data_IF_259718828675
#
_entry.id   IF_259718828675
#
_cell.length_a   1.000
_cell.length_b   1.000
_cell.length_c   1.000
_cell.angle_alpha   90.00
_cell.angle_beta   90.00
_cell.angle_gamma   90.00
#
_symmetry.space_group_name_H-M   'P 1'
#
loop_
_entity.id
_entity.type
_entity.pdbx_description
1 polymer ?
#
# COMPACT_ATOMS: atom_id res chain seq x y z
N UNK A 1 -19.90 -38.31 2.03
CA UNK A 1 -19.85 -37.11 1.90
C UNK A 1 -18.75 -36.58 0.76
N UNK A 2 -19.40 -36.00 -0.35
CA UNK A 2 -17.88 -35.99 -1.26
C UNK A 2 -17.84 -34.37 -0.81
N UNK A 3 -16.39 -33.94 -1.53
CA UNK A 3 -16.70 -32.49 -1.40
C UNK A 3 -17.56 -31.77 -1.77
N UNK A 4 -18.12 -31.67 -3.20
CA UNK A 4 -19.37 -30.73 -3.77
C UNK A 4 -20.26 -30.53 -2.16
N UNK A 5 -20.92 -31.60 -2.03
CA UNK A 5 -22.11 -31.52 -0.85
C UNK A 5 -21.23 -31.09 0.07
N UNK A 6 -19.95 -31.30 0.63
CA UNK A 6 -20.02 -29.97 1.77
C UNK A 6 -19.40 -29.02 1.88
N UNK A 7 -18.77 -28.63 0.53
CA UNK A 7 -19.03 -27.15 0.24
C UNK A 7 -20.40 -26.47 -0.01
N UNK A 8 -21.53 -27.13 0.14
CA UNK A 8 -22.86 -26.49 -0.64
C UNK A 8 -23.21 -26.30 0.83
N UNK A 9 -22.95 -27.67 2.59
CA UNK A 9 -22.99 -27.15 3.27
C UNK A 9 -22.64 -25.75 3.92
N UNK A 10 -21.74 -25.52 3.79
CA UNK A 10 -21.00 -24.84 4.89
C UNK A 10 -21.62 -22.66 3.79
N UNK A 11 -22.79 -23.29 2.42
CA UNK A 11 -22.88 -21.37 2.50
C UNK A 11 -23.92 -20.75 3.20
N UNK A 12 -25.04 -22.03 3.75
CA UNK A 12 -26.10 -21.42 5.15
C UNK A 12 -25.36 -20.58 6.15
N UNK A 13 -25.05 -21.43 6.86
CA UNK A 13 -24.25 -20.95 8.07
C UNK A 13 -23.50 -19.84 8.03
N UNK A 14 -22.82 -20.00 7.06
CA UNK A 14 -21.74 -18.70 6.52
C UNK A 14 -22.39 -17.62 6.43
N UNK A 15 -23.39 -17.69 5.17
CA UNK A 15 -23.96 -16.48 5.47
C UNK A 15 -25.14 -15.93 6.45
N UNK A 16 -25.75 -16.77 7.28
CA UNK A 16 -26.19 -16.15 8.66
C UNK A 16 -25.50 -15.70 9.74
N UNK A 17 -24.65 -16.08 9.57
CA UNK A 17 -22.52 -16.00 10.41
C UNK A 17 -22.63 -14.72 10.06
N UNK A 18 -22.78 -14.09 8.65
CA UNK A 18 -22.42 -12.85 7.94
C UNK A 18 -23.10 -11.65 8.11
N UNK A 19 -24.76 -12.30 8.13
CA UNK A 19 -25.68 -11.63 8.36
C UNK A 19 -25.31 -10.28 9.87
N UNK A 20 -24.87 -11.23 10.95
CA UNK A 20 -24.90 -10.31 12.18
C UNK A 20 -23.47 -10.19 12.18
N UNK A 21 -22.52 -10.78 11.69
CA UNK A 21 -20.61 -10.19 11.94
C UNK A 21 -20.17 -9.35 11.05
N UNK A 22 -20.85 -9.33 9.98
CA UNK A 22 -20.33 -8.03 9.22
C UNK A 22 -20.17 -7.20 9.48
N UNK A 23 -18.01 -6.93 9.13
CA UNK A 23 -17.71 -5.21 9.67
C UNK A 23 -18.64 -4.77 8.45
N UNK A 24 -18.84 -3.05 9.45
CA UNK A 24 -19.51 -1.84 8.11
C UNK A 24 -18.22 -1.30 7.74
N UNK A 25 -17.77 -1.81 6.36
CA UNK A 25 -16.74 -1.04 5.67
C UNK A 25 -17.32 -0.40 4.67
N UNK A 26 -16.37 0.70 4.52
CA UNK A 26 -17.69 1.89 3.24
C UNK A 26 -17.46 1.27 1.65
N UNK A 27 -16.45 0.67 1.41
CA UNK A 27 -16.67 -0.22 0.21
C UNK A 27 -17.67 -1.28 0.09
N UNK A 28 -18.60 -1.91 1.31
CA UNK A 28 -19.36 -3.07 1.48
C UNK A 28 -21.31 -2.10 1.17
N UNK A 29 -20.69 -0.78 1.24
CA UNK A 29 -21.93 -0.40 1.09
C UNK A 29 -22.38 0.18 -0.24
N UNK A 30 -22.10 -0.39 -1.30
CA UNK A 30 -21.50 0.00 -2.77
C UNK A 30 -21.19 -1.19 -3.44
N UNK A 31 -21.87 -1.39 -4.94
CA UNK A 31 -21.74 -2.43 -5.84
C UNK A 31 -21.34 -1.49 -7.19
N UNK A 32 -20.72 -0.31 -7.44
CA UNK A 32 -20.12 0.35 -8.24
C UNK A 32 -18.85 -0.26 -8.37
N UNK A 33 -18.50 -0.58 -9.58
CA UNK A 33 -17.16 -1.19 -9.61
C UNK A 33 -16.33 -0.56 -9.74
N UNK A 34 -16.09 0.68 -10.13
CA UNK A 34 -15.21 1.08 -9.95
C UNK A 34 -14.62 1.74 -8.45
N UNK A 35 -15.89 2.15 -7.27
CA UNK A 35 -15.55 1.77 -5.98
C UNK A 35 -14.90 0.86 -5.25
N UNK A 36 -15.77 -0.75 -5.70
CA UNK A 36 -15.10 -1.55 -4.93
C UNK A 36 -14.06 -2.02 -5.74
N UNK A 37 -13.44 -1.81 -6.64
CA UNK A 37 -11.90 -2.57 -7.71
C UNK A 37 -11.15 -1.51 -6.89
N UNK A 38 -11.17 -0.12 -6.38
CA UNK A 38 -10.32 0.71 -6.17
C UNK A 38 -10.12 0.05 -4.59
N UNK A 39 -10.95 -0.26 -4.10
CA UNK A 39 -10.62 -0.77 -2.51
C UNK A 39 -10.04 -2.23 -2.91
N UNK A 40 -10.35 -3.37 -3.47
CA UNK A 40 -9.67 -4.19 -3.53
C UNK A 40 -8.56 -4.16 -3.69
N UNK A 41 -7.96 -3.42 -4.73
CA UNK A 41 -6.53 -3.42 -4.77
C UNK A 41 -5.44 -2.39 -4.08
N UNK A 42 -6.66 -1.61 -3.20
CA UNK A 42 -5.94 -1.26 -2.29
C UNK A 42 -5.46 -2.39 -0.65
N UNK A 43 -6.89 -3.08 -0.85
CA UNK A 43 -6.57 -4.32 0.12
C UNK A 43 -5.77 -5.21 -0.08
N UNK A 44 -4.96 -5.41 -1.00
CA UNK A 44 -3.80 -6.39 -1.79
C UNK A 44 -2.85 -6.03 -0.54
N UNK A 45 -2.43 -6.86 0.04
CA UNK A 45 -1.57 -7.18 0.82
C UNK A 45 -1.68 -6.06 2.35
N UNK A 46 -2.69 -5.47 2.41
CA UNK A 46 -2.83 -4.27 3.98
C UNK A 46 -3.71 -4.48 4.40
N UNK A 47 -4.09 -4.09 5.67
CA UNK A 47 -5.00 -4.14 6.67
C UNK A 47 -6.19 -3.59 6.66
N UNK A 48 -7.20 -3.90 6.60
CA UNK A 48 -8.68 -3.15 6.54
C UNK A 48 -9.24 -1.70 7.23
N UNK A 49 -7.91 -1.44 8.76
CA UNK A 49 -8.40 -0.29 9.03
C UNK A 49 -7.12 0.92 8.62
N UNK A 50 -5.92 -0.05 7.83
CA UNK A 50 -5.05 1.28 7.02
C UNK A 50 -6.15 1.97 6.06
N UNK A 51 -6.51 0.89 5.34
CA UNK A 51 -7.62 1.08 4.11
C UNK A 51 -8.43 2.49 4.01
N UNK A 52 -8.94 2.19 5.48
CA UNK A 52 -10.39 3.02 5.29
C UNK A 52 -9.82 4.42 5.49
N UNK A 53 -9.01 4.91 5.72
CA UNK A 53 -8.49 6.71 5.22
C UNK A 53 -8.21 6.64 3.95
N UNK A 54 -7.05 6.23 3.35
CA UNK A 54 -6.79 6.38 1.88
C UNK A 54 -8.00 6.00 1.06
N UNK A 55 -9.05 5.34 1.09
CA UNK A 55 -10.29 4.58 0.35
C UNK A 55 -11.13 6.23 0.11
N UNK A 56 -11.39 6.85 1.22
CA UNK A 56 -11.90 7.62 1.44
C UNK A 56 -11.27 9.43 0.77
N UNK A 57 -10.01 9.25 1.08
CA UNK A 57 -9.28 10.88 0.72
C UNK A 57 -9.24 10.81 -0.99
N UNK A 58 -8.90 9.07 -1.00
CA UNK A 58 -8.65 9.00 -2.75
C UNK A 58 -9.84 9.11 -3.44
N UNK A 59 -10.89 8.38 -3.12
CA UNK A 59 -12.40 8.65 -3.94
C UNK A 59 -12.59 9.93 -3.87
N UNK A 60 -12.51 10.87 -2.74
CA UNK A 60 -12.65 11.96 -2.70
C UNK A 60 -11.87 12.96 -3.74
N UNK A 61 -10.55 12.20 -4.54
CA UNK A 61 -9.63 13.27 -5.13
C UNK A 61 -10.20 12.78 -6.54
N UNK A 62 -10.29 11.54 -6.66
CA UNK A 62 -10.69 10.94 -7.84
C UNK A 62 -11.67 9.93 -7.71
N UNK A 63 -13.22 10.70 -8.39
CA UNK A 63 -14.57 10.23 -7.97
C UNK A 63 -14.84 8.99 -9.02
N UNK A 64 -14.50 9.20 -10.04
CA UNK A 64 -14.80 8.22 -10.76
C UNK A 64 -13.24 7.96 -11.73
N UNK A 65 -13.28 6.26 -12.86
CA UNK A 65 -12.23 6.12 -13.51
C UNK A 65 -11.50 7.40 -14.20
N UNK A 66 -12.45 8.18 -15.03
CA UNK A 66 -12.15 9.08 -15.90
C UNK A 66 -11.30 9.92 -15.26
N UNK A 67 -11.69 10.89 -13.78
CA UNK A 67 -11.10 11.67 -13.18
C UNK A 67 -9.92 10.70 -12.89
N UNK A 68 -9.26 9.55 -12.51
CA UNK A 68 -8.24 8.97 -12.22
C UNK A 68 -7.44 8.80 -13.23
N UNK A 69 -7.94 8.86 -14.90
CA UNK A 69 -7.45 8.56 -15.74
C UNK A 69 -6.82 9.89 -15.87
N UNK A 70 -6.98 10.70 -15.68
CA UNK A 70 -6.47 12.14 -16.40
C UNK A 70 -5.58 12.84 -15.42
N UNK A 71 -5.59 12.34 -13.82
CA UNK A 71 -5.01 13.05 -13.20
C UNK A 71 -3.47 12.67 -13.17
N UNK A 72 -2.76 13.59 -12.60
CA UNK A 72 -0.84 13.17 -13.02
C UNK A 72 -0.41 12.07 -12.09
N UNK A 73 0.32 11.12 -12.63
CA UNK A 73 0.62 9.99 -11.60
C UNK A 73 1.23 10.84 -10.73
N UNK A 74 2.06 11.12 -10.49
CA UNK A 74 2.55 12.00 -9.36
C UNK A 74 1.26 12.41 -8.06
N UNK A 75 0.04 12.54 -8.67
CA UNK A 75 -0.54 12.82 -7.62
C UNK A 75 -1.52 11.64 -6.95
N UNK A 76 -1.62 10.71 -8.17
CA UNK A 76 -2.29 9.16 -7.70
C UNK A 76 -0.70 8.69 -6.93
N UNK A 77 0.48 9.12 -6.97
CA UNK A 77 1.27 8.09 -5.92
C UNK A 77 1.28 9.36 -4.82
N UNK A 78 1.18 10.57 -4.86
CA UNK A 78 0.97 11.17 -3.43
C UNK A 78 -0.02 10.48 -2.45
N UNK A 79 -1.30 10.53 -2.80
CA UNK A 79 -2.37 10.23 -2.13
C UNK A 79 -2.31 8.44 -2.13
N UNK A 80 -1.10 7.37 -2.28
CA UNK A 80 -1.11 6.55 -1.53
C UNK A 80 -0.23 6.51 -1.06
N UNK A 81 0.85 7.81 -0.71
CA UNK A 81 1.54 7.69 0.07
C UNK A 81 1.37 6.69 1.76
N UNK A 82 2.79 6.38 1.63
CA UNK A 82 2.11 4.98 3.05
C UNK A 82 1.48 3.64 3.38
N UNK A 83 1.01 3.90 2.08
CA UNK A 83 0.19 2.38 1.52
C UNK A 83 1.06 0.90 1.39
N UNK A 84 2.53 1.50 0.45
CA UNK A 84 3.35 0.57 0.18
C UNK A 84 2.96 0.09 -1.19
N UNK A 85 3.76 -0.79 -1.94
CA UNK A 85 3.12 -1.74 -2.65
C UNK A 85 2.89 -0.70 -4.05
N UNK A 86 3.85 0.54 -4.31
CA UNK A 86 3.13 1.44 -5.57
C UNK A 86 3.44 1.11 -6.99
N UNK A 87 3.54 -0.47 -7.15
CA UNK A 87 2.93 -0.70 -8.75
C UNK A 87 1.84 -0.64 -8.06
N UNK A 88 0.58 -1.20 -7.17
CA UNK A 88 -0.54 -0.90 -7.54
C UNK A 88 -1.44 -0.09 -8.16
N UNK A 89 -0.84 1.38 -7.09
CA UNK A 89 -1.33 2.38 -7.78
C UNK A 89 -0.98 2.79 -9.11
N UNK A 90 0.30 2.45 -9.89
CA UNK A 90 0.21 2.67 -11.13
C UNK A 90 -0.39 1.62 -11.92
N UNK A 91 -0.20 0.41 -11.54
CA UNK A 91 -1.31 -0.54 -12.21
C UNK A 91 -2.74 -0.01 -11.97
N UNK A 92 -3.06 0.30 -11.36
CA UNK A 92 -4.65 1.10 -10.82
C UNK A 92 -4.88 2.53 -11.84
N UNK A 93 -3.87 2.92 -11.69
CA UNK A 93 -3.59 4.38 -13.08
C UNK A 93 -3.94 3.98 -14.32
N UNK A 94 -3.35 3.08 -14.30
CA UNK A 94 -2.61 2.44 -15.98
C UNK A 94 -3.97 1.91 -16.15
N UNK A 95 -5.05 0.80 -15.57
CA UNK A 95 -6.19 0.25 -15.51
C UNK A 95 -7.30 1.56 -16.26
N UNK A 96 -7.49 2.64 -15.16
CA UNK A 96 -8.25 3.47 -14.91
C UNK A 96 -8.55 4.65 -16.62
N UNK A 97 -7.35 4.20 -17.38
CA UNK A 97 -7.53 4.96 -18.71
C UNK A 97 -8.19 3.70 -19.55
N UNK A 98 -7.85 2.92 -19.50
CA UNK A 98 -8.60 1.93 -20.10
C UNK A 98 -10.12 1.67 -19.64
N UNK A 99 -10.24 1.92 -18.72
CA UNK A 99 -11.91 1.34 -17.92
C UNK A 99 -12.05 2.98 -18.86
N UNK A 100 -12.03 4.22 -18.54
CA UNK A 100 -12.11 5.60 -19.26
C UNK A 100 -12.50 5.35 -20.73
N UNK A 101 -11.54 4.62 -21.68
CA UNK A 101 -11.97 4.72 -22.87
C UNK A 101 -13.01 4.10 -23.44
N UNK A 102 -13.24 2.75 -22.57
CA UNK A 102 -13.85 1.41 -23.15
C UNK A 102 -15.08 1.14 -22.17
N UNK A 103 -14.93 1.42 -20.88
CA UNK A 103 -16.37 1.14 -19.95
C UNK A 103 -15.42 0.78 -19.34
N UNK A 104 -16.00 -0.31 -17.87
CA UNK A 104 -15.97 -0.87 -16.47
C UNK A 104 -15.91 -2.42 -16.97
N UNK A 105 -15.25 -3.45 -17.91
CA UNK A 105 -15.75 -5.30 -18.46
C UNK A 105 -16.46 -4.93 -17.35
N UNK A 106 -17.43 -6.40 -17.63
CA UNK A 106 -18.53 -6.72 -16.75
C UNK A 106 -18.51 -8.28 -17.29
N UNK A 107 -17.35 -9.05 -17.52
CA UNK A 107 -17.19 -10.34 -18.01
C UNK A 107 -15.89 -10.38 -17.69
N UNK A 108 -15.69 -12.03 -16.78
CA UNK A 108 -14.23 -12.18 -16.06
C UNK A 108 -13.20 -11.88 -16.65
N UNK A 109 -13.25 -12.58 -18.12
CA UNK A 109 -11.87 -12.21 -18.87
C UNK A 109 -11.28 -10.59 -19.29
N UNK A 110 -12.38 -9.86 -19.61
CA UNK A 110 -12.48 -8.16 -19.12
C UNK A 110 -11.81 -8.04 -18.01
N UNK A 111 -12.10 -8.31 -16.64
CA UNK A 111 -12.03 -7.67 -15.24
C UNK A 111 -10.31 -8.26 -15.53
N UNK A 112 -10.15 -9.54 -16.17
CA UNK A 112 -8.83 -10.47 -15.77
C UNK A 112 -7.48 -9.52 -16.29
N UNK A 113 -7.77 -9.12 -17.61
CA UNK A 113 -7.61 -8.03 -18.70
C UNK A 113 -6.21 -6.71 -18.18
N UNK A 114 -7.38 -6.37 -16.86
CA UNK A 114 -7.05 -5.13 -16.50
C UNK A 114 -5.38 -4.92 -15.79
N UNK A 115 -4.81 -4.14 -15.80
CA UNK A 115 -3.58 -3.99 -15.41
C UNK A 115 -3.52 -3.93 -13.54
N UNK A 116 -3.31 -4.68 -12.80
CA UNK A 116 -2.75 -5.42 -11.49
C UNK A 116 -4.00 -5.76 -11.16
N UNK A 117 -4.99 -6.41 -11.98
CA UNK A 117 -6.56 -7.23 -11.73
C UNK A 117 -5.53 -9.02 -11.57
N UNK A 118 -6.11 -9.37 -10.77
CA UNK A 118 -5.29 -10.97 -10.91
C UNK A 118 -6.73 -11.55 -10.88
N UNK A 119 -6.51 -13.25 -10.79
CA UNK A 119 -7.85 -13.71 -10.72
C UNK A 119 -8.26 -13.55 -9.21
N UNK A 120 -7.89 -13.54 -7.84
CA UNK A 120 -8.81 -13.21 -7.40
C UNK A 120 -9.48 -12.27 -7.31
N UNK A 121 -8.81 -10.84 -7.60
CA UNK A 121 -9.36 -9.37 -7.86
C UNK A 121 -10.52 -9.62 -9.10
N UNK A 122 -10.27 -9.80 -9.92
CA UNK A 122 -11.34 -9.99 -11.07
C UNK A 122 -12.20 -11.32 -10.55
N UNK A 123 -12.51 -11.92 -9.90
CA UNK A 123 -13.25 -12.77 -9.10
C UNK A 123 -13.84 -12.01 -8.09
N UNK A 124 -13.69 -11.31 -7.17
CA UNK A 124 -14.14 -10.32 -6.02
C UNK A 124 -15.24 -9.37 -6.84
N UNK A 125 -14.13 -8.38 -7.75
CA UNK A 125 -15.18 -7.47 -8.50
C UNK A 125 -16.17 -8.07 -9.36
N UNK A 126 -15.86 -9.21 -9.84
CA UNK A 126 -17.28 -9.87 -10.43
C UNK A 126 -18.29 -10.22 -10.38
N UNK A 127 -18.39 -10.85 -9.11
CA UNK A 127 -19.15 -11.65 -8.03
C UNK A 127 -20.00 -10.51 -7.21
N UNK A 128 -18.83 -9.54 -6.82
CA UNK A 128 -19.70 -8.22 -5.88
C UNK A 128 -20.54 -7.35 -7.00
N UNK A 129 -19.90 -7.25 -8.15
CA UNK A 129 -20.43 -6.37 -8.97
C UNK A 129 -21.58 -6.42 -9.68
N UNK A 130 -21.34 -7.65 -10.41
CA UNK A 130 -21.74 -8.30 -11.62
C UNK A 130 -22.43 -9.47 -11.32
N UNK A 131 -22.18 -10.00 -10.40
CA UNK A 131 -23.43 -11.18 -9.90
C UNK A 131 -22.38 -12.40 -10.88
N UNK A 132 -21.51 -12.50 -11.54
CA UNK A 132 -20.96 -13.42 -12.65
C UNK A 132 -20.83 -14.64 -11.29
N UNK A 133 -20.78 -15.75 -11.70
CA UNK A 133 -20.33 -16.96 -10.66
C UNK A 133 -18.70 -17.51 -11.61
N UNK A 134 -18.41 -17.21 -10.39
CA UNK A 134 -16.91 -17.43 -10.10
C UNK A 134 -16.65 -18.74 -9.60
N UNK A 135 -15.42 -19.48 -9.51
CA UNK A 135 -14.63 -20.58 -9.26
C UNK A 135 -14.58 -20.60 -7.72
N UNK A 136 -14.64 -19.42 -7.24
CA UNK A 136 -14.62 -18.99 -5.66
C UNK A 136 -15.80 -19.11 -5.00
N UNK A 137 -17.06 -18.92 -5.52
CA UNK A 137 -17.82 -18.97 -4.47
C UNK A 137 -19.37 -18.49 -5.91
N UNK A 138 -20.11 -19.35 -6.04
CA UNK A 138 -20.61 -19.81 -7.01
C UNK A 138 -21.74 -18.90 -5.79
N UNK A 139 -22.17 -18.31 -5.20
CA UNK A 139 -22.76 -18.19 -4.95
C UNK A 139 -22.58 -16.78 -4.82
N UNK A 140 -23.01 -15.84 -4.85
CA UNK A 140 -23.95 -14.07 -4.81
C UNK A 140 -22.67 -13.81 -3.74
N UNK A 141 -22.33 -12.53 -4.35
CA UNK A 141 -21.81 -11.60 -3.55
C UNK A 141 -21.99 -12.07 -1.77
N UNK A 142 -22.42 -12.35 -1.09
CA UNK A 142 -22.83 -12.25 0.24
C UNK A 142 -22.12 -13.44 0.82
N UNK A 143 -21.37 -14.97 -0.53
CA UNK A 143 -20.88 -16.00 -0.07
C UNK A 143 -19.09 -15.49 -0.04
N UNK A 144 -19.03 -14.97 -1.23
CA UNK A 144 -17.42 -14.28 -1.00
C UNK A 144 -17.02 -13.55 -0.23
N UNK A 145 -17.75 -12.46 0.53
CA UNK A 145 -17.67 -11.67 1.29
C UNK A 145 -17.75 -12.32 2.75
N UNK A 146 -18.67 -13.35 3.08
CA UNK A 146 -18.82 -13.65 4.29
C UNK A 146 -17.01 -14.62 4.60
N UNK A 147 -16.91 -15.63 3.56
CA UNK A 147 -15.73 -15.97 3.35
C UNK A 147 -14.37 -15.06 3.70
N UNK A 148 -14.31 -13.73 3.06
CA UNK A 148 -13.05 -12.69 3.31
C UNK A 148 -13.52 -12.55 5.17
N UNK A 149 -14.23 -12.39 5.44
CA UNK A 149 -14.68 -11.33 6.80
C UNK A 149 -14.76 -12.86 7.65
N UNK A 150 -14.57 -14.31 7.06
CA UNK A 150 -14.51 -15.58 8.11
C UNK A 150 -12.77 -15.60 8.30
N UNK A 151 -12.45 -15.06 7.17
CA UNK A 151 -10.77 -15.14 6.99
C UNK A 151 -10.20 -13.78 7.51
N UNK A 152 -10.58 -12.81 7.69
CA UNK A 152 -10.24 -11.80 8.43
C UNK A 152 -10.33 -11.72 10.45
N UNK A 153 -11.59 -12.00 10.70
CA UNK A 153 -12.32 -12.40 12.03
C UNK A 153 -11.83 -13.52 12.76
N UNK A 154 -12.14 -14.40 12.34
CA UNK A 154 -12.07 -15.70 12.95
C UNK A 154 -11.42 -16.73 12.83
N UNK A 155 -10.88 -17.03 11.52
CA UNK A 155 -9.83 -18.27 10.73
C UNK A 155 -8.90 -17.49 10.36
N UNK A 156 -8.18 -16.58 10.95
CA UNK A 156 -6.79 -15.94 10.72
C UNK A 156 -5.73 -16.27 10.68
N UNK A 157 -4.87 -15.81 9.30
CA UNK A 157 -3.40 -16.60 9.17
C UNK A 157 -2.66 -16.10 10.60
N UNK A 158 -2.86 -15.63 11.51
CA UNK A 158 -1.70 -14.77 12.52
C UNK A 158 -2.05 -14.77 13.94
N UNK A 159 -2.26 -16.26 14.19
CA UNK A 159 -2.50 -16.53 15.88
C UNK A 159 -3.38 -17.88 15.69
N UNK A 160 -3.36 -18.53 16.40
CA UNK A 160 -5.01 -19.58 16.52
C UNK A 160 -5.81 -18.95 16.25
N UNK A 161 -6.78 -19.80 15.42
CA UNK A 161 -7.70 -19.78 14.93
C UNK A 161 -9.11 -19.55 15.93
N UNK A 162 -10.24 -18.80 15.46
CA UNK A 162 -11.34 -18.86 16.50
C UNK A 162 -12.54 -19.96 16.57
N UNK A 163 -12.07 -21.07 15.99
CA UNK A 163 -12.51 -22.69 16.30
C UNK A 163 -14.30 -22.57 17.16
N UNK A 164 -14.18 -21.85 18.46
CA UNK A 164 -15.30 -22.23 19.05
C UNK A 164 -16.64 -20.99 18.37
N UNK A 165 -15.92 -20.32 17.72
CA UNK A 165 -16.62 -19.35 17.75
C UNK A 165 -16.93 -19.12 15.74
N UNK A 166 -16.47 -20.40 15.62
CA UNK A 166 -17.03 -20.53 13.30
C UNK A 166 -17.87 -21.19 13.31
N UNK A 167 -18.65 -20.35 12.00
CA UNK A 167 -19.75 -20.52 11.78
C UNK A 167 -19.60 -21.94 11.25
N UNK A 168 -18.54 -22.57 10.66
CA UNK A 168 -17.86 -23.53 9.78
C UNK A 168 -17.63 -25.03 11.12
N UNK A 169 -17.19 -24.51 12.37
CA UNK A 169 -16.69 -25.41 12.94
C UNK A 169 -17.13 -26.60 12.88
N UNK A 170 -18.45 -27.57 12.49
CA UNK A 170 -18.96 -28.82 12.27
C UNK A 170 -18.26 -29.20 11.17
N UNK A 171 -17.98 -28.69 10.06
CA UNK A 171 -17.73 -28.97 8.90
C UNK A 171 -16.55 -29.43 8.29
N UNK A 172 -15.74 -28.55 9.23
CA UNK A 172 -14.28 -27.80 9.34
C UNK A 172 -13.41 -28.93 9.23
N UNK A 173 -12.47 -29.79 8.10
CA UNK A 173 -11.84 -31.19 8.56
C UNK A 173 -10.42 -30.83 9.07
N UNK A 174 -10.16 -29.30 8.95
CA UNK A 174 -8.75 -29.04 9.68
C UNK A 174 -9.44 -29.25 11.33
N UNK A 175 -10.11 -28.78 11.93
CA UNK A 175 -10.68 -28.92 13.04
C UNK A 175 -11.06 -30.33 13.91
N UNK A 176 -11.53 -30.78 12.79
CA UNK A 176 -11.63 -32.16 12.83
C UNK A 176 -10.99 -33.14 12.97
N UNK A 177 -9.48 -32.75 12.47
CA UNK A 177 -8.18 -33.59 12.22
C UNK A 177 -7.13 -33.03 13.32
N UNK A 178 -8.02 -32.11 13.89
CA UNK A 178 -7.13 -31.22 15.47
C UNK A 178 -5.52 -30.49 14.45
N UNK A 179 -5.82 -30.10 12.85
CA UNK A 179 -4.93 -29.48 12.39
C UNK A 179 -5.03 -27.98 12.09
N UNK A 180 -6.02 -27.02 12.93
CA UNK A 180 -6.44 -25.98 12.36
C UNK A 180 -5.47 -24.63 11.88
N UNK A 181 -4.69 -25.05 13.34
CA UNK A 181 -3.44 -24.12 13.83
C UNK A 181 -2.61 -23.85 13.08
N UNK A 182 -2.15 -25.39 12.20
CA UNK A 182 -0.90 -25.45 10.86
C UNK A 182 -1.47 -24.93 9.69
N UNK A 183 -2.43 -23.94 9.51
CA UNK A 183 -3.10 -23.94 8.09
C UNK A 183 -3.30 -22.18 8.39
N UNK A 184 -3.24 -21.53 7.74
CA UNK A 184 -2.63 -22.04 6.07
C UNK A 184 -1.22 -22.37 6.39
N UNK A 185 -0.72 -23.09 5.61
CA UNK A 185 0.90 -23.78 5.24
C UNK A 185 1.79 -22.81 4.81
N UNK A 186 2.45 -22.37 5.43
CA UNK A 186 3.34 -21.36 4.55
C UNK A 186 4.93 -21.53 4.22
N UNK A 187 5.11 -20.95 3.17
CA UNK A 187 5.96 -21.48 2.74
C UNK A 187 6.97 -20.74 3.98
N UNK A 188 8.64 -21.29 3.99
CA UNK A 188 9.34 -20.36 4.40
C UNK A 188 10.11 -19.41 4.02
N UNK A 189 10.27 -18.46 4.77
CA UNK A 189 10.77 -16.86 4.52
C UNK A 189 11.70 -17.32 3.96
N UNK A 190 11.93 -16.97 2.30
CA UNK A 190 13.69 -16.42 2.38
C UNK A 190 14.45 -15.07 2.97
N UNK A 191 15.62 -15.21 3.07
CA UNK A 191 16.20 -14.19 3.71
C UNK A 191 16.41 -12.98 2.77
N UNK A 192 16.46 -11.97 3.35
CA UNK A 192 16.43 -11.15 2.72
C UNK A 192 17.88 -10.48 2.53
N UNK A 193 17.79 -10.13 1.26
CA UNK A 193 19.72 -9.11 0.50
C UNK A 193 19.71 -7.91 1.81
N UNK A 194 20.47 -7.65 2.79
CA UNK A 194 20.52 -6.93 3.52
C UNK A 194 21.54 -5.50 2.28
N UNK A 195 21.13 -4.07 2.20
CA UNK A 195 21.43 -3.12 1.69
C UNK A 195 21.83 -2.11 2.92
N UNK A 196 23.05 -1.53 2.94
CA UNK A 196 23.45 0.01 3.72
C UNK A 196 23.46 0.91 2.93
N UNK A 197 22.91 1.83 3.44
CA UNK A 197 22.74 3.35 3.20
C UNK A 197 23.23 4.20 3.32
N UNK A 198 23.53 5.36 2.96
CA UNK A 198 23.49 6.85 3.91
C UNK A 198 22.50 7.42 2.98
N UNK A 199 21.73 8.44 3.97
CA UNK A 199 21.03 9.22 3.57
C UNK A 199 21.29 10.86 4.16
N UNK A 200 20.66 11.54 3.33
CA UNK A 200 21.15 12.93 3.28
C UNK A 200 19.89 14.12 3.45
N UNK A 201 19.84 14.60 4.33
CA UNK A 201 18.56 15.82 4.69
C UNK A 201 19.54 17.13 4.44
N UNK A 202 19.57 17.57 3.16
CA UNK A 202 20.35 18.31 3.13
C UNK A 202 18.99 19.97 2.98
N UNK A 203 19.73 20.44 3.69
CA UNK A 203 18.16 21.94 4.22
C UNK A 203 18.93 23.30 3.35
N UNK A 204 18.64 24.12 2.70
CA UNK A 204 18.59 24.95 2.31
C UNK A 204 17.69 26.20 2.64
N UNK A 205 17.85 27.24 3.43
CA UNK A 205 16.53 27.24 4.28
C UNK A 205 15.09 26.83 4.53
N UNK A 206 14.01 27.03 3.91
CA UNK A 206 13.09 26.40 4.48
C UNK A 206 12.72 24.86 3.69
N UNK A 207 13.79 24.77 3.01
CA UNK A 207 13.97 23.65 1.37
C UNK A 207 14.47 22.77 1.87
N UNK A 208 14.79 21.56 1.49
CA UNK A 208 14.58 20.41 1.19
C UNK A 208 15.11 19.78 0.03
N UNK A 209 16.44 19.05 -0.03
CA UNK A 209 17.11 18.26 -1.58
C UNK A 209 15.82 16.90 -1.64
N UNK A 210 15.61 16.80 -2.71
CA UNK A 210 14.96 15.30 -2.95
C UNK A 210 15.36 15.43 -4.73
N UNK A 211 15.59 13.82 -4.58
CA UNK A 211 15.35 13.63 -5.90
C UNK A 211 14.41 12.03 -6.67
N UNK A 212 14.48 12.11 -8.00
CA UNK A 212 13.05 11.19 -8.62
C UNK A 212 14.18 9.97 -9.05
N UNK A 213 13.12 8.92 -8.43
CA UNK A 213 13.93 7.89 -8.91
C UNK A 213 13.86 7.36 -10.29
N UNK A 214 14.47 6.66 -10.62
CA UNK A 214 14.13 6.11 -11.84
C UNK A 214 13.21 5.19 -11.98
N UNK A 215 12.01 5.22 -13.31
CA UNK A 215 10.58 4.45 -13.40
C UNK A 215 10.52 2.97 -13.67
N UNK A 216 12.07 2.58 -13.20
CA UNK A 216 11.70 1.06 -12.99
C UNK A 216 13.03 0.94 -11.85
N UNK A 217 12.78 -0.79 -11.29
CA UNK A 217 13.16 -1.03 -9.67
C UNK A 217 12.22 -0.95 -8.73
N UNK A 218 13.28 -0.52 -7.70
CA UNK A 218 12.66 -1.06 -6.27
C UNK A 218 11.90 0.66 -5.93
N UNK A 219 10.32 0.82 -5.81
CA UNK A 219 10.23 2.27 -5.51
C UNK A 219 10.09 3.69 -6.58
N UNK A 220 10.15 3.01 -7.86
CA UNK A 220 10.05 3.38 -9.08
C UNK A 220 9.62 4.35 -9.16
N UNK A 221 9.50 5.38 -9.41
CA UNK A 221 8.94 7.22 -10.13
C UNK A 221 8.35 7.68 -8.28
N UNK A 222 9.10 7.27 -7.75
CA UNK A 222 8.70 7.72 -6.04
C UNK A 222 9.48 9.10 -5.94
N UNK A 223 9.61 9.59 -5.27
CA UNK A 223 10.89 10.60 -4.64
C UNK A 223 11.43 10.19 -3.54
N UNK A 224 12.82 10.33 -3.68
CA UNK A 224 13.96 9.86 -2.48
C UNK A 224 14.11 11.22 -2.00
N UNK A 225 15.06 11.07 -0.56
CA UNK A 225 16.17 11.40 -0.34
C UNK A 225 17.79 11.30 -0.96
N UNK A 226 18.25 12.41 -0.87
CA UNK A 226 19.78 12.04 -1.75
C UNK A 226 20.43 10.94 -1.09
N UNK A 227 20.85 10.02 -1.73
CA UNK A 227 21.64 8.74 -0.52
C UNK A 227 22.38 7.66 -1.53
N UNK A 228 23.51 7.33 -0.82
CA UNK A 228 24.83 6.31 -1.42
C UNK A 228 24.81 5.36 -0.78
N UNK A 229 25.17 4.15 -1.65
CA UNK A 229 25.75 3.15 -0.95
C UNK A 229 26.82 3.06 0.19
N UNK A 230 26.01 2.19 0.90
CA UNK A 230 27.65 2.01 2.96
C UNK A 230 27.06 3.07 3.82
N UNK A 231 27.69 2.74 4.81
CA UNK A 231 27.28 3.79 5.97
C UNK A 231 28.87 5.02 5.83
N UNK A 232 28.41 5.82 5.55
CA UNK A 232 29.48 6.63 5.61
C UNK A 232 30.05 7.25 7.10
N UNK A 233 31.06 7.67 7.29
CA UNK A 233 31.42 8.77 8.74
C UNK A 233 30.93 10.41 8.67
N UNK A 234 31.03 10.59 9.65
CA UNK A 234 30.21 12.37 8.99
C UNK A 234 31.28 13.01 8.36
N UNK A 235 32.69 13.03 8.41
CA UNK A 235 33.28 13.65 7.61
C UNK A 235 33.28 13.43 6.21
N UNK A 236 33.11 11.74 5.97
CA UNK A 236 33.07 11.60 4.50
C UNK A 236 31.44 11.73 3.97
N UNK A 237 30.56 11.82 4.92
CA UNK A 237 29.20 12.15 4.38
C UNK A 237 28.90 14.12 3.95
N UNK A 238 30.21 15.07 5.04
CA UNK A 238 30.17 16.24 4.81
C UNK A 238 31.21 16.61 3.24
N UNK A 239 32.22 15.75 2.85
CA UNK A 239 32.43 16.05 1.79
C UNK A 239 31.61 15.35 0.12
N UNK A 240 31.08 14.65 0.83
CA UNK A 240 29.93 14.13 -0.46
C UNK A 240 28.72 15.41 -0.43
N UNK A 241 28.10 15.59 0.14
CA UNK A 241 27.65 17.15 0.31
C UNK A 241 28.37 17.89 -0.48
N UNK A 242 29.32 18.28 -0.05
CA UNK A 242 30.40 19.13 -1.25
C UNK A 242 30.24 19.14 -2.43
N UNK A 243 30.80 17.58 -2.58
CA UNK A 243 30.68 17.12 -4.20
C UNK A 243 29.53 17.16 -4.66
N UNK A 244 28.20 17.25 -4.36
CA UNK A 244 26.94 17.49 -4.56
C UNK A 244 26.66 19.09 -5.48
N UNK A 245 27.75 19.89 -4.69
CA UNK A 245 27.74 21.14 -5.01
C UNK A 245 26.60 21.81 -3.98
N UNK A 246 26.43 21.71 -3.39
CA UNK A 246 25.67 22.26 -1.74
C UNK A 246 26.45 22.62 -0.98
N UNK A 247 27.01 23.40 -0.10
CA UNK A 247 28.08 24.12 1.18
C UNK A 247 27.55 23.55 2.18
N UNK A 248 27.64 22.15 2.95
CA UNK A 248 27.31 21.94 4.30
C UNK A 248 27.79 22.93 5.32
N UNK A 249 27.15 23.71 5.91
CA UNK A 249 27.39 24.70 7.17
C UNK A 249 27.77 24.12 8.42
N UNK A 250 26.88 23.03 8.59
CA UNK A 250 26.39 22.30 10.06
C UNK A 250 25.95 20.82 9.65
N UNK A 251 26.61 20.20 10.79
CA UNK A 251 25.78 19.23 10.66
C UNK A 251 24.60 18.84 12.35
N UNK A 252 23.39 18.57 11.74
CA UNK A 252 22.44 19.41 12.56
C UNK A 252 22.04 18.19 13.30
N UNK A 253 21.74 16.62 12.45
CA UNK A 253 21.77 16.09 13.75
C UNK A 253 22.19 14.30 12.47
N UNK A 254 22.37 13.63 13.28
CA UNK A 254 22.89 11.75 13.09
C UNK A 254 21.60 10.90 13.44
N UNK A 255 20.88 10.06 12.66
CA UNK A 255 20.04 9.39 13.03
C UNK A 255 20.51 7.90 12.37
N UNK A 256 19.79 6.68 12.83
CA UNK A 256 20.03 5.35 12.66
C UNK A 256 18.66 4.81 12.41
N UNK A 257 18.24 4.04 11.54
CA UNK A 257 17.15 3.68 10.75
C UNK A 257 17.26 2.44 9.95
N UNK A 258 16.21 1.39 9.98
CA UNK A 258 15.91 0.56 9.58
C UNK A 258 14.39 0.63 8.54
N UNK A 259 14.68 -0.02 7.33
CA UNK A 259 13.43 0.00 6.38
C UNK A 259 13.38 -1.74 6.01
N UNK A 260 12.40 -2.57 5.81
CA UNK A 260 12.33 -3.73 5.63
C UNK A 260 11.26 -3.75 4.68
N UNK A 261 11.42 -3.99 3.14
CA UNK A 261 10.93 -4.73 2.30
C UNK A 261 10.46 -5.60 2.19
N UNK A 262 9.78 -6.48 1.13
CA UNK A 262 9.17 -8.39 1.10
C UNK A 262 10.72 -8.70 0.61
N UNK A 263 11.97 -8.19 -0.07
CA UNK A 263 12.92 -9.04 -0.24
C UNK A 263 14.33 -8.74 0.24
N UNK A 264 14.02 -6.95 0.49
CA UNK A 264 15.14 -6.14 0.89
C UNK A 264 15.26 -5.42 2.17
N UNK A 265 16.23 -5.98 2.88
CA UNK A 265 16.32 -4.94 4.12
C UNK A 265 16.95 -3.95 4.08
N UNK A 266 16.67 -2.48 3.82
CA UNK A 266 18.30 -1.21 3.88
C UNK A 266 18.34 -1.37 5.53
N UNK A 267 19.33 -1.29 5.92
CA UNK A 267 20.22 -0.64 7.33
C UNK A 267 20.63 1.09 6.06
N UNK A 268 20.43 1.87 7.32
CA UNK A 268 19.90 3.46 6.69
C UNK A 268 21.05 4.38 8.19
N UNK A 269 21.49 5.34 7.55
CA UNK A 269 22.49 6.37 8.35
C UNK A 269 22.19 7.31 7.45
N UNK A 270 21.83 8.25 8.42
CA UNK A 270 20.50 9.49 8.10
C UNK A 270 21.78 10.93 8.47
N UNK A 271 22.05 11.90 7.70
CA UNK A 271 22.34 13.10 8.11
C UNK A 271 21.93 14.38 7.50
N UNK A 272 21.75 15.47 8.22
CA UNK A 272 20.66 16.37 8.60
C UNK A 272 21.93 17.34 8.56
N UNK A 273 21.96 18.49 7.37
CA UNK A 273 22.95 19.38 7.33
C UNK A 273 21.92 20.36 6.94
N UNK A 274 22.47 21.28 7.50
CA UNK A 274 22.09 22.71 7.40
C UNK A 274 23.25 23.11 5.89
N UNK A 275 22.86 23.94 4.84
CA UNK A 275 23.84 24.20 3.57
C UNK A 275 23.73 25.54 3.21
N UNK A 276 24.42 26.42 2.75
CA UNK A 276 24.31 27.67 2.07
C UNK A 276 23.88 27.56 1.04
N UNK A 277 24.65 26.93 0.14
CA UNK A 277 22.93 27.10 -1.13
C UNK A 277 22.23 25.87 -1.42
N UNK A 278 21.80 25.88 -2.46
CA UNK A 278 21.24 24.86 -3.48
C UNK A 278 22.16 24.22 -4.75
N UNK A 279 21.99 23.09 -4.81
CA UNK A 279 22.52 22.43 -6.07
C UNK A 279 21.52 22.06 -7.35
N UNK A 280 21.66 22.52 -8.42
CA UNK A 280 20.92 22.39 -9.48
C UNK A 280 20.60 20.58 -9.57
N UNK A 281 21.61 19.67 -8.88
CA UNK A 281 21.50 18.34 -8.96
C UNK A 281 20.23 17.88 -8.06
N UNK A 282 19.26 18.58 -7.65
CA UNK A 282 18.59 18.34 -6.93
C UNK A 282 17.13 19.00 -6.77
N UNK A 283 16.52 18.93 -6.84
CA UNK A 283 15.00 19.19 -6.91
C UNK A 283 14.87 19.87 -5.71
N UNK A 284 14.40 20.80 -5.00
CA UNK A 284 14.09 21.48 -3.72
C UNK A 284 12.92 21.60 -3.29
N UNK A 285 12.56 20.99 -2.28
CA UNK A 285 10.91 20.75 -1.92
C UNK A 285 10.89 21.91 -0.36
N UNK A 286 9.50 22.93 -0.43
CA UNK A 286 9.67 23.11 0.58
C UNK A 286 8.41 22.33 1.10
N UNK A 287 7.64 22.92 2.30
CA UNK A 287 6.60 21.98 3.28
C UNK A 287 5.24 22.07 1.90
N UNK A 288 5.21 22.81 1.75
CA UNK A 288 4.23 22.72 0.88
C UNK A 288 4.27 21.41 -0.41
N UNK A 289 5.68 22.00 -1.24
CA UNK A 289 5.80 20.66 -1.80
C UNK A 289 5.77 19.11 -1.72
N UNK A 290 6.19 18.76 -0.25
CA UNK A 290 6.29 17.64 0.65
C UNK A 290 5.13 17.40 1.22
N UNK A 291 4.03 17.97 1.26
CA UNK A 291 2.35 17.76 1.41
C UNK A 291 2.01 17.08 0.63
N UNK A 292 1.87 18.55 -0.47
CA UNK A 292 0.83 17.98 -1.80
C UNK A 292 1.37 17.19 -2.93
N UNK A 293 3.13 17.09 -3.02
CA UNK A 293 3.28 16.73 -4.69
C UNK A 293 4.57 15.64 -4.51
N UNK A 294 5.38 16.09 -3.38
CA UNK A 294 6.66 14.99 -3.34
C UNK A 294 6.13 13.67 -2.67
N UNK A 295 5.54 12.46 -3.32
CA UNK A 295 5.25 11.06 -2.41
C UNK A 295 6.93 10.45 -2.26
N UNK A 296 7.14 10.36 -1.00
CA UNK A 296 8.11 9.70 -0.38
C UNK A 296 7.70 8.53 0.16
N UNK A 297 8.70 7.59 0.22
CA UNK A 297 8.07 6.31 0.59
C UNK A 297 8.33 6.23 2.08
N UNK A 298 8.06 5.56 2.80
CA UNK A 298 8.44 5.22 4.32
C UNK A 298 9.42 4.93 4.68
N UNK A 299 10.20 4.69 3.74
CA UNK A 299 12.03 4.42 3.84
C UNK A 299 12.69 6.05 4.15
N UNK A 300 12.27 6.84 3.38
CA UNK A 300 12.46 8.07 3.43
C UNK A 300 11.82 9.01 4.52
N UNK A 301 10.83 9.18 4.51
CA UNK A 301 9.74 9.92 5.38
C UNK A 301 9.96 9.67 6.36
N UNK A 302 10.60 8.62 7.25
CA UNK A 302 10.85 8.67 8.78
C UNK A 302 11.82 9.34 8.99
N UNK A 303 12.92 9.90 7.80
CA UNK A 303 13.66 10.66 8.71
C UNK A 303 13.19 12.56 8.75
N UNK A 304 12.06 12.41 8.27
CA UNK A 304 11.93 13.85 8.79
C UNK A 304 10.62 13.79 9.89
N UNK A 305 10.19 15.04 10.02
CA UNK A 305 9.63 15.62 11.79
C UNK A 305 8.59 16.16 11.15
N UNK A 306 7.64 16.69 12.23
CA UNK A 306 6.36 17.44 12.03
C UNK A 306 6.83 19.19 11.37
N UNK A 307 8.04 19.34 11.89
CA UNK A 307 8.73 20.35 11.34
C UNK A 307 8.74 20.86 9.96
N UNK A 308 9.38 19.80 8.95
CA UNK A 308 9.88 19.42 7.62
C UNK A 308 7.92 19.69 6.98
N UNK A 309 6.82 19.98 7.54
CA UNK A 309 6.08 20.00 6.89
C UNK A 309 4.59 21.27 7.28
N UNK A 310 5.45 21.95 8.17
CA UNK A 310 4.70 23.12 8.94
C UNK A 310 5.41 24.24 7.80
N UNK A 311 4.50 25.38 7.46
CA UNK A 311 5.08 26.73 6.47
C UNK A 311 5.47 27.68 7.74
N UNK A 312 6.04 28.41 7.69
CA UNK A 312 6.39 29.85 8.38
C UNK A 312 6.06 30.30 9.05
N UNK A 313 4.51 30.34 8.52
CA UNK A 313 3.36 31.10 9.62
C UNK A 313 2.86 30.41 10.54
N UNK A 314 3.31 28.99 10.62
CA UNK A 314 2.77 28.10 11.48
C UNK A 314 4.15 27.78 12.23
N UNK A 315 5.35 27.99 12.20
CA UNK A 315 6.22 28.03 13.10
C UNK A 315 5.87 28.81 14.14
N UNK A 316 5.66 30.17 13.74
CA UNK A 316 5.76 31.10 14.94
C UNK A 316 4.97 31.33 15.93
N UNK A 317 3.60 30.38 15.84
CA UNK A 317 3.08 30.49 16.98
C UNK A 317 2.99 29.27 18.24
N UNK A 318 4.14 28.80 18.20
CA UNK A 318 5.17 27.76 19.34
C UNK A 318 6.07 28.83 20.35
#
# INVERSE_FOLDING_TARGET
>A
MTESERLSLCAPPLAAWYAGAARDLPWRRTRDPYRVWVSEIMLQQTRVEAVRGYYARFLAAFPTAAALARAPEEQVLKLWEGLGYYSRARALHAAAAQIAAHGFPADHDGLLALPGVGPYTAAAVGSICFSLPTPAXXXXXXLTQSLMELGATVCGPNGPPGCERCPLAALCLARAAGRAEALPVRAAKKARRAEQKTVFLLRCGDRLAVCRRPKTGLLASLWELPNVPGLLAPQEAAAQAEAWGVKPVSLLEQTARRHIFTHIEWELRGFSFSCACESARFTWADAAALRGRVALPTAFRQFLGPGDFKTEEQQTDE
#
